data_IF_526798129285
#
_entry.id   IF_526798129285
#
_cell.length_a   1.000
_cell.length_b   1.000
_cell.length_c   1.000
_cell.angle_alpha   90.00
_cell.angle_beta   90.00
_cell.angle_gamma   90.00
#
_symmetry.space_group_name_H-M   'P 1'
#
loop_
_entity.id
_entity.type
_entity.pdbx_description
1 polymer ?
#
# COMPACT_ATOMS: atom_id res chain seq x y z
N UNK A 1 -2.45 19.07 0.15
CA UNK A 1 -2.78 17.70 -0.63
C UNK A 1 -1.90 17.35 -1.98
N UNK A 2 -1.10 16.29 -1.73
CA UNK A 2 0.13 15.57 -2.84
C UNK A 2 -0.91 14.68 -3.36
N UNK A 3 -0.51 14.65 -4.42
CA UNK A 3 -1.50 13.43 -5.73
C UNK A 3 -0.04 13.42 -6.41
N UNK A 4 0.04 11.89 -6.34
CA UNK A 4 1.04 11.19 -7.43
C UNK A 4 0.42 10.05 -8.03
N UNK A 5 0.90 10.14 -9.44
CA UNK A 5 0.62 9.18 -10.42
C UNK A 5 1.75 8.42 -10.52
N UNK A 6 1.77 6.65 -10.53
CA UNK A 6 2.50 5.85 -10.76
C UNK A 6 4.09 6.03 -10.19
N UNK A 7 3.70 6.38 -8.63
CA UNK A 7 5.42 6.90 -8.32
C UNK A 7 6.58 5.56 -8.69
N UNK A 8 5.90 3.87 -8.69
CA UNK A 8 6.92 3.05 -9.47
C UNK A 8 7.62 2.68 -10.88
N UNK A 9 7.23 3.90 -11.12
CA UNK A 9 7.82 4.25 -12.64
C UNK A 9 8.99 4.20 -12.56
N UNK A 10 9.68 2.89 -13.56
CA UNK A 10 11.11 2.99 -14.00
C UNK A 10 11.60 2.53 -12.90
N UNK A 11 11.34 2.38 -11.39
CA UNK A 11 11.88 1.46 -9.75
C UNK A 11 11.99 0.47 -10.08
N UNK A 12 13.07 -0.38 -9.47
CA UNK A 12 12.82 -1.71 -9.18
C UNK A 12 12.20 -1.93 -7.58
N UNK A 13 11.63 -3.24 -7.09
CA UNK A 13 10.70 -3.44 -5.99
C UNK A 13 11.35 -2.30 -4.99
N UNK A 14 12.35 -3.13 -4.65
CA UNK A 14 13.18 -2.82 -3.51
C UNK A 14 13.60 -0.73 -3.21
N UNK A 15 13.88 -0.52 -4.26
CA UNK A 15 13.60 1.52 -4.46
C UNK A 15 11.78 1.41 -4.60
N UNK A 16 11.39 1.20 -4.97
CA UNK A 16 9.74 1.50 -4.88
C UNK A 16 9.67 1.31 -3.07
N UNK A 17 9.71 0.26 -1.83
CA UNK A 17 9.39 0.39 -1.38
C UNK A 17 10.49 1.23 -0.46
N UNK A 18 11.85 1.82 -0.39
CA UNK A 18 12.63 2.79 0.13
C UNK A 18 11.53 4.09 -0.29
N UNK A 19 10.71 4.34 -1.95
CA UNK A 19 10.15 5.79 -2.19
C UNK A 19 8.75 5.48 -0.83
N UNK A 20 8.07 4.64 -0.72
CA UNK A 20 7.32 4.67 0.25
C UNK A 20 7.54 5.27 1.13
N UNK A 21 8.74 4.42 2.29
CA UNK A 21 8.96 5.17 3.29
C UNK A 21 9.55 6.36 3.48
N UNK A 22 9.75 7.43 2.46
CA UNK A 22 10.35 8.45 2.23
C UNK A 22 8.94 9.43 1.83
N UNK A 23 8.24 9.50 1.22
CA UNK A 23 6.88 10.03 1.08
C UNK A 23 6.25 9.77 2.11
N UNK A 24 6.28 8.73 3.48
CA UNK A 24 5.31 8.97 4.35
C UNK A 24 5.83 9.41 5.74
N UNK A 25 7.61 9.06 5.51
CA UNK A 25 8.32 9.93 6.56
C UNK A 25 8.12 11.57 6.54
N UNK A 26 8.49 12.22 5.29
CA UNK A 26 8.20 13.47 4.89
C UNK A 26 6.67 14.31 4.86
N UNK A 27 5.85 13.23 4.47
CA UNK A 27 4.64 13.99 4.78
C UNK A 27 3.84 14.14 5.96
N UNK A 28 3.92 12.94 6.88
CA UNK A 28 3.53 12.68 8.35
C UNK A 28 4.50 12.74 9.39
N UNK A 29 5.42 12.07 8.87
CA UNK A 29 6.35 12.31 10.63
C UNK A 29 7.28 13.26 11.13
N UNK A 30 7.61 14.11 10.03
CA UNK A 30 8.61 15.12 9.98
C UNK A 30 7.81 16.58 9.95
N UNK A 31 6.73 16.33 9.31
CA UNK A 31 6.22 17.69 9.54
C UNK A 31 4.80 17.89 9.96
N UNK A 32 4.55 17.45 11.36
CA UNK A 32 3.30 16.93 12.24
C UNK A 32 2.66 18.49 12.44
N UNK A 33 2.94 19.68 11.87
CA UNK A 33 2.44 20.85 11.98
C UNK A 33 1.49 21.28 10.95
N UNK A 34 1.40 20.45 9.88
CA UNK A 34 0.66 20.58 8.47
C UNK A 34 -0.62 19.52 8.57
N UNK A 35 -1.67 19.47 8.31
CA UNK A 35 -2.51 18.53 7.43
C UNK A 35 -2.20 17.98 6.41
N UNK A 36 -1.25 17.00 6.24
CA UNK A 36 -1.29 16.57 4.88
C UNK A 36 -2.01 15.42 4.31
N UNK A 37 -2.56 15.67 2.89
CA UNK A 37 -3.25 14.73 2.65
C UNK A 37 -2.34 13.71 1.25
N UNK A 38 -1.93 12.69 1.41
CA UNK A 38 -1.20 12.33 0.33
C UNK A 38 -2.02 10.61 -0.54
N UNK A 39 -2.20 11.30 -1.48
CA UNK A 39 -3.16 10.16 -3.04
C UNK A 39 -1.97 9.97 -3.79
N UNK A 40 -2.00 8.59 -3.90
CA UNK A 40 -1.40 7.86 -4.92
C UNK A 40 -2.13 7.07 -5.79
N UNK A 41 -1.69 6.91 -7.42
CA UNK A 41 -2.30 5.98 -7.88
C UNK A 41 -1.64 5.08 -8.55
N UNK A 42 -1.06 3.62 -8.22
CA UNK A 42 -0.34 2.74 -8.57
C UNK A 42 -1.16 1.31 -9.26
N UNK A 43 -0.33 0.76 -10.02
CA UNK A 43 -0.64 -0.77 -10.48
C UNK A 43 0.22 -1.54 -9.68
N UNK A 44 1.62 -0.94 -8.99
CA UNK A 44 2.19 -1.74 -8.48
C UNK A 44 2.15 -2.68 -7.20
N UNK A 45 1.94 -4.44 -7.41
CA UNK A 45 1.95 -4.71 -6.12
C UNK A 45 2.69 -5.09 -5.18
N UNK A 46 3.80 -4.34 -5.52
CA UNK A 46 4.94 -4.40 -4.55
C UNK A 46 4.62 -3.23 -3.30
N UNK A 47 4.39 -1.72 -3.99
CA UNK A 47 3.78 -0.97 -3.05
C UNK A 47 3.13 -1.37 -2.59
N UNK A 48 1.11 -1.70 -2.93
CA UNK A 48 -0.08 -2.32 -1.79
C UNK A 48 0.49 -3.29 -0.70
N UNK A 49 1.33 -4.63 -1.16
CA UNK A 49 1.67 -5.10 -0.35
C UNK A 49 2.79 -4.86 0.88
N UNK A 50 3.64 -3.79 0.52
CA UNK A 50 4.36 -2.95 1.27
C UNK A 50 3.79 -2.09 2.37
N UNK A 51 2.17 -1.42 1.75
CA UNK A 51 1.56 -0.74 2.63
C UNK A 51 1.16 -2.00 3.91
N UNK A 52 0.48 -3.10 3.69
CA UNK A 52 0.32 -4.05 4.20
C UNK A 52 1.72 -4.35 5.01
N UNK A 53 2.53 -3.88 5.09
CA UNK A 53 3.99 -4.67 6.45
C UNK A 53 3.99 -3.54 6.96
N UNK A 54 3.60 -1.84 6.56
CA UNK A 54 3.62 -0.97 7.65
C UNK A 54 2.09 -0.86 8.16
N UNK A 55 1.19 -1.12 7.93
CA UNK A 55 -0.04 -1.18 8.52
C UNK A 55 0.44 -2.34 10.07
N UNK A 56 0.85 -3.49 9.19
CA UNK A 56 0.94 -4.96 10.58
C UNK A 56 2.23 -4.23 11.52
N UNK A 57 2.99 -3.68 11.02
CA UNK A 57 4.27 -2.87 11.87
C UNK A 57 3.41 -1.91 12.99
N UNK A 58 2.53 -1.19 12.30
CA UNK A 58 1.80 -0.34 13.63
C UNK A 58 0.86 -1.17 14.65
N UNK A 59 0.73 -2.70 13.93
CA UNK A 59 -0.84 -3.55 14.56
C UNK A 59 0.28 -3.97 15.47
N UNK A 60 1.43 -4.38 15.53
CA UNK A 60 2.32 -5.38 16.30
C UNK A 60 2.82 -4.02 16.99
N UNK A 61 2.71 -4.34 18.28
CA UNK A 61 3.36 -3.85 19.53
C UNK A 61 4.07 -3.72 20.54
N UNK A 62 5.69 -4.86 19.71
CA UNK A 62 6.51 -4.77 20.07
C UNK A 62 7.72 -3.61 20.01
N UNK A 63 8.21 -3.88 20.67
CA UNK A 63 9.32 -2.96 21.15
C UNK A 63 10.57 -2.79 20.23
N UNK A 64 10.29 -4.03 18.93
CA UNK A 64 11.67 -3.95 18.50
C UNK A 64 11.30 -3.50 16.91
N UNK A 65 10.28 -3.32 16.92
CA UNK A 65 9.79 -3.04 15.66
C UNK A 65 9.84 -1.74 15.28
N UNK A 66 11.04 -1.40 14.48
CA UNK A 66 11.56 0.17 13.83
C UNK A 66 11.19 0.26 12.21
N UNK A 67 11.17 1.53 12.16
CA UNK A 67 10.92 2.28 10.84
C UNK A 67 9.37 2.56 10.96
N UNK A 68 9.11 3.30 9.62
CA UNK A 68 7.66 3.70 9.08
C UNK A 68 6.77 2.83 9.15
N UNK A 69 5.71 3.64 10.28
CA UNK A 69 4.92 2.53 10.54
C UNK A 69 3.16 3.48 9.97
N UNK A 70 2.19 2.82 9.53
CA UNK A 70 1.42 3.29 9.05
C UNK A 70 -0.05 2.82 10.12
N UNK A 71 -1.07 4.25 10.55
CA UNK A 71 -2.19 3.82 11.35
C UNK A 71 -3.13 3.31 10.47
N UNK A 72 -3.90 2.16 10.85
CA UNK A 72 -5.30 1.62 9.63
C UNK A 72 -5.91 2.91 9.66
N UNK A 73 -6.27 3.60 10.62
CA UNK A 73 -7.52 4.39 10.52
C UNK A 73 -6.68 5.66 9.30
N UNK A 74 -5.58 5.64 8.94
CA UNK A 74 -5.19 6.99 8.42
C UNK A 74 -4.82 6.36 7.02
N UNK A 75 -5.56 5.14 6.27
CA UNK A 75 -5.09 4.52 5.45
C UNK A 75 -6.53 4.21 4.78
N UNK A 76 -6.58 4.24 3.28
CA UNK A 76 -7.44 3.64 2.43
C UNK A 76 -7.52 3.40 1.40
N UNK A 77 -7.26 2.52 0.99
CA UNK A 77 -7.18 1.51 -0.40
C UNK A 77 -7.94 1.39 -1.48
N UNK A 78 -8.52 1.85 -1.96
CA UNK A 78 -9.51 1.45 -3.22
C UNK A 78 -9.36 0.64 -4.39
N UNK A 79 -9.47 -0.07 -5.43
CA UNK A 79 -9.61 -0.62 -6.26
C UNK A 79 -10.53 0.32 -7.37
N UNK A 80 -10.23 0.22 -8.42
CA UNK A 80 -11.05 1.45 -9.83
C UNK A 80 -11.01 0.38 -11.03
N UNK A 81 -12.23 -0.22 -10.59
CA UNK A 81 -13.30 -1.10 -11.72
C UNK A 81 -14.52 -0.96 -12.28
N UNK A 82 -14.36 -0.55 -13.59
CA UNK A 82 -15.75 -0.16 -14.19
C UNK A 82 -16.27 0.88 -13.56
N UNK A 83 -15.48 1.70 -13.52
CA UNK A 83 -15.95 3.14 -13.15
C UNK A 83 -16.08 3.60 -11.56
N UNK A 84 -16.14 2.30 -10.62
CA UNK A 84 -16.22 2.41 -9.39
C UNK A 84 -15.14 2.02 -8.52
N UNK A 85 -15.48 2.57 -7.31
CA UNK A 85 -14.23 2.66 -6.41
C UNK A 85 -14.80 1.51 -5.30
N UNK A 86 -13.53 0.40 -5.13
CA UNK A 86 -13.83 -0.56 -4.19
C UNK A 86 -12.96 -0.64 -2.94
N UNK A 87 -13.04 -0.47 -1.96
CA UNK A 87 -12.54 -0.74 -0.53
C UNK A 87 -11.84 -2.01 -0.88
N UNK A 88 -10.33 -1.69 -0.75
CA UNK A 88 -9.97 -3.16 -0.22
C UNK A 88 -9.34 -2.96 0.97
N UNK A 89 -9.56 -2.49 1.69
CA UNK A 89 -9.86 -2.55 3.23
C UNK A 89 -10.15 -3.44 4.10
N UNK A 90 -9.80 -4.38 4.59
CA UNK A 90 -10.43 -5.63 5.20
C UNK A 90 -10.29 -5.78 6.93
N UNK A 91 -10.54 -6.44 7.36
CA UNK A 91 -10.40 -6.56 8.70
C UNK A 91 -11.35 -6.31 9.84
N UNK A 92 -11.05 -6.14 11.45
CA UNK A 92 -11.34 -5.42 12.10
C UNK A 92 -10.14 -4.44 13.13
N UNK A 93 -10.70 -3.75 13.68
CA UNK A 93 -9.71 -2.63 14.24
C UNK A 93 -8.25 -3.26 15.32
N UNK A 94 -8.81 -4.46 15.44
CA UNK A 94 -7.27 -5.06 15.44
C UNK A 94 -6.64 -5.82 14.68
N UNK A 95 -6.80 -6.56 13.34
CA UNK A 95 -6.20 -7.01 12.31
C UNK A 95 -6.83 -5.94 11.32
N UNK A 96 -6.53 -5.13 10.72
CA UNK A 96 -7.05 -4.47 9.53
C UNK A 96 -5.43 -4.32 8.48
N UNK A 97 -6.18 -5.17 7.17
CA UNK A 97 -4.95 -5.24 6.26
C UNK A 97 -5.82 -4.86 4.90
N UNK A 98 -4.56 -4.78 4.13
CA UNK A 98 -5.28 -4.65 2.70
C UNK A 98 -5.47 -5.61 1.65
N UNK A 99 -6.24 -6.47 1.12
CA UNK A 99 -7.11 -7.28 0.51
C UNK A 99 -6.45 -7.00 -1.21
N UNK A 100 -5.29 -8.38 -1.17
CA UNK A 100 -4.30 -7.89 -2.58
C UNK A 100 -4.53 -9.14 -3.18
N UNK A 101 -5.97 -10.34 -3.09
CA UNK A 101 -6.32 -11.18 -3.58
C UNK A 101 -6.64 -10.58 -5.31
N UNK A 102 -7.42 -9.51 -5.69
CA UNK A 102 -7.29 -9.54 -6.90
C UNK A 102 -6.67 -9.35 -7.89
N UNK A 103 -5.22 -8.42 -7.22
CA UNK A 103 -3.46 -8.95 -7.71
C UNK A 103 -3.03 -10.35 -7.84
N UNK A 104 -3.20 -10.74 -6.83
CA UNK A 104 -2.42 -12.29 -7.19
C UNK A 104 -3.57 -13.22 -7.74
N UNK A 105 -4.94 -13.08 -8.23
CA UNK A 105 -5.60 -13.66 -8.83
C UNK A 105 -5.60 -13.58 -10.56
N UNK A 106 -5.26 -12.50 -10.78
CA UNK A 106 -5.14 -12.14 -12.11
C UNK A 106 -3.27 -12.54 -12.21
N UNK A 107 -2.59 -13.09 -11.75
CA UNK A 107 -1.06 -13.65 -11.81
C UNK A 107 -1.52 -15.06 -11.72
N UNK A 108 -2.37 -15.86 -10.87
CA UNK A 108 -2.84 -17.11 -11.26
C UNK A 108 -3.65 -17.34 -12.92
N UNK A 109 -4.76 -16.56 -12.85
CA UNK A 109 -5.08 -16.60 -14.40
C UNK A 109 -4.19 -16.45 -15.68
N UNK A 110 -3.21 -15.65 -15.15
CA UNK A 110 -1.61 -15.93 -16.51
C UNK A 110 -1.22 -17.16 -16.30
N UNK A 111 -0.59 -17.86 -15.20
CA UNK A 111 -0.24 -19.20 -14.87
C UNK A 111 -1.02 -20.11 -15.69
N UNK A 112 -2.34 -19.83 -15.04
CA UNK A 112 -3.47 -20.86 -15.80
C UNK A 112 -3.24 -21.13 -17.61
N UNK A 113 -3.31 -20.16 -18.59
CA UNK A 113 -3.41 -20.16 -19.34
C UNK A 113 -1.86 -20.61 -20.20
N UNK A 114 -0.68 -20.02 -19.47
CA UNK A 114 0.57 -20.25 -19.74
C UNK A 114 0.35 -21.92 -19.87
N UNK A 115 -0.16 -22.49 -18.35
CA UNK A 115 -0.03 -24.06 -18.06
C UNK A 115 -0.56 -24.74 -19.30
N UNK A 116 -1.34 -24.27 -20.05
CA UNK A 116 -2.84 -25.21 -20.65
C UNK A 116 -1.98 -25.23 -22.03
N UNK A 117 -1.36 -24.23 -22.37
CA UNK A 117 -0.35 -23.96 -23.92
C UNK A 117 0.81 -25.53 -23.75
#
# INVERSE_FOLDING_TARGET
>A
HILIEEPELSLDPDSQCQMIDKLIDSCFIYKHQYNMTLMMATHSPYIVNYINLLLKKWQTQEANVEGVKLNPCNVDVYHIIDGKAISLKIGTDASILIDTRLMSDTISEIYKEYNRL
#
